data_IF_064337000273
#
_entry.id   IF_064337000273
#
_cell.length_a   1.000
_cell.length_b   1.000
_cell.length_c   1.000
_cell.angle_alpha   90.00
_cell.angle_beta   90.00
_cell.angle_gamma   90.00
#
_symmetry.space_group_name_H-M   'P 1'
#
loop_
_entity.id
_entity.type
_entity.pdbx_description
1 polymer ?
#
# COMPACT_ATOMS: atom_id res chain seq x y z
N UNK A 1 16.46 36.32 5.94
CA UNK A 1 15.37 37.76 5.73
C UNK A 1 14.66 37.70 6.09
N UNK A 2 13.94 38.33 7.41
CA UNK A 2 12.57 37.79 7.99
C UNK A 2 12.42 39.19 8.24
N UNK A 3 10.77 39.86 7.77
CA UNK A 3 10.16 40.73 7.77
C UNK A 3 9.47 40.41 9.08
N UNK A 4 9.12 41.05 10.47
CA UNK A 4 9.08 40.27 11.73
C UNK A 4 7.86 40.04 12.35
N UNK A 5 6.85 40.68 11.47
CA UNK A 5 5.04 40.95 11.30
C UNK A 5 4.80 39.30 11.41
N UNK A 6 4.02 38.71 12.33
CA UNK A 6 3.36 37.65 12.38
C UNK A 6 2.27 37.63 11.21
N UNK A 7 1.96 36.52 10.53
CA UNK A 7 0.74 36.01 9.33
C UNK A 7 -0.50 36.77 10.05
N UNK A 8 -1.28 37.06 9.46
CA UNK A 8 -2.89 37.39 10.23
C UNK A 8 -4.04 37.77 8.59
N UNK A 9 -5.12 37.98 9.21
CA UNK A 9 -6.33 37.86 8.20
C UNK A 9 -5.56 39.18 7.27
N UNK A 10 -4.85 40.45 7.50
CA UNK A 10 -4.85 41.82 7.08
C UNK A 10 -3.34 41.83 6.53
N UNK A 11 -2.72 40.62 6.99
CA UNK A 11 -1.71 40.57 6.42
C UNK A 11 -0.87 39.26 6.12
N UNK A 12 -0.44 39.01 4.45
CA UNK A 12 0.24 37.70 4.53
C UNK A 12 1.72 37.70 4.04
N UNK A 13 2.59 36.91 5.03
CA UNK A 13 3.90 36.31 4.36
C UNK A 13 3.84 36.23 3.11
N UNK A 14 4.79 36.59 2.58
CA UNK A 14 5.10 35.76 1.10
C UNK A 14 6.56 35.98 0.98
N UNK A 15 6.52 34.96 -0.06
CA UNK A 15 8.42 34.94 -0.80
C UNK A 15 8.11 34.91 -2.06
N UNK A 16 9.11 35.64 -2.67
CA UNK A 16 9.68 35.25 -4.07
C UNK A 16 10.99 35.26 -4.43
N UNK A 17 10.65 34.06 -5.23
CA UNK A 17 12.13 33.74 -6.30
C UNK A 17 12.14 34.00 -7.28
N UNK A 18 13.57 34.38 -7.63
CA UNK A 18 13.71 35.39 -9.06
C UNK A 18 15.19 34.61 -9.66
N UNK A 19 14.23 33.72 -10.71
CA UNK A 19 15.23 32.92 -11.33
C UNK A 19 16.28 33.49 -12.37
N UNK A 20 17.28 33.22 -12.55
CA UNK A 20 18.85 34.20 -13.18
C UNK A 20 18.14 33.95 -14.90
N UNK A 21 17.02 32.82 -15.12
CA UNK A 21 16.90 32.40 -16.48
C UNK A 21 15.64 32.18 -16.76
N UNK A 22 14.91 32.19 -17.29
CA UNK A 22 12.95 31.63 -17.55
C UNK A 22 12.80 30.40 -17.66
N UNK A 23 12.55 29.66 -16.87
CA UNK A 23 12.23 27.96 -16.96
C UNK A 23 11.28 27.66 -16.75
N UNK A 24 10.69 26.35 -17.54
CA UNK A 24 9.23 25.82 -17.53
C UNK A 24 9.67 25.16 -16.21
N UNK A 25 8.62 24.97 -15.44
CA UNK A 25 8.45 24.07 -14.18
C UNK A 25 7.33 24.00 -13.56
N UNK A 26 6.67 22.59 -13.04
CA UNK A 26 5.54 22.47 -12.80
C UNK A 26 5.89 21.34 -11.66
N UNK A 27 6.84 22.14 -10.35
CA UNK A 27 6.82 21.19 -9.16
C UNK A 27 7.51 22.44 -8.39
N UNK A 28 7.03 22.25 -7.24
CA UNK A 28 7.86 23.04 -6.21
C UNK A 28 7.74 21.99 -4.53
N UNK A 29 9.17 21.93 -3.94
CA UNK A 29 8.83 21.20 -2.63
C UNK A 29 9.25 22.57 -1.62
N UNK A 30 8.25 22.52 -0.63
CA UNK A 30 8.18 23.11 1.06
C UNK A 30 8.74 22.14 1.90
N UNK A 31 9.81 22.79 2.94
CA UNK A 31 9.90 21.74 4.31
C UNK A 31 9.75 23.71 5.02
N UNK A 32 9.16 23.60 6.20
CA UNK A 32 9.06 24.63 7.60
C UNK A 32 10.50 23.99 8.45
N UNK A 33 10.89 25.23 8.73
CA UNK A 33 11.78 24.72 10.47
C UNK A 33 11.58 23.27 10.79
N UNK A 34 12.52 22.97 11.78
CA UNK A 34 12.42 21.49 12.65
C UNK A 34 10.77 21.96 13.93
N UNK A 35 10.05 20.98 14.35
CA UNK A 35 8.93 21.58 15.17
C UNK A 35 7.75 22.10 14.47
N UNK A 36 7.51 22.13 13.24
CA UNK A 36 6.89 22.86 12.39
C UNK A 36 6.19 24.50 12.27
N UNK A 37 6.82 25.04 13.55
CA UNK A 37 6.15 26.37 13.59
C UNK A 37 6.52 27.14 12.80
N UNK A 38 5.51 27.73 12.29
CA UNK A 38 5.47 28.72 10.92
C UNK A 38 5.61 27.94 9.83
N UNK A 39 4.83 26.36 9.63
CA UNK A 39 4.57 26.14 8.75
C UNK A 39 3.42 26.67 7.90
N UNK A 40 3.40 26.21 6.44
CA UNK A 40 2.14 26.85 5.31
C UNK A 40 1.46 25.63 6.00
N UNK A 41 0.07 25.84 6.73
CA UNK A 41 -1.52 25.61 6.85
C UNK A 41 -2.08 25.22 5.36
N UNK A 42 -2.29 26.94 5.26
CA UNK A 42 -2.81 26.88 3.93
C UNK A 42 -1.77 27.96 3.04
N UNK A 43 -2.05 27.73 1.84
CA UNK A 43 -0.84 28.55 0.69
C UNK A 43 -1.47 29.09 -0.18
N UNK A 44 -0.67 30.22 -1.19
CA UNK A 44 -0.91 29.97 -2.82
C UNK A 44 0.19 30.36 -3.45
N UNK A 45 0.55 29.27 -4.24
CA UNK A 45 1.59 29.87 -5.29
C UNK A 45 1.34 30.48 -6.41
N UNK A 46 2.17 31.71 -6.73
CA UNK A 46 2.13 32.70 -8.03
C UNK A 46 3.47 32.49 -8.54
N UNK A 47 2.85 32.56 -10.30
CA UNK A 47 4.03 32.34 -11.48
C UNK A 47 4.06 33.67 -12.01
N UNK A 48 4.94 34.34 -12.27
CA UNK A 48 5.31 35.59 -14.10
C UNK A 48 6.46 34.70 -14.76
N UNK A 49 5.90 35.06 -15.96
CA UNK A 49 7.46 34.59 -16.51
C UNK A 49 8.39 35.83 -16.77
N UNK A 50 8.25 36.87 -16.58
CA UNK A 50 8.78 38.03 -16.51
C UNK A 50 9.79 38.45 -15.21
N UNK A 51 10.96 39.25 -15.01
CA UNK A 51 11.53 40.09 -14.02
C UNK A 51 10.79 41.13 -13.32
N UNK A 52 9.52 41.68 -13.85
CA UNK A 52 9.07 42.89 -13.27
C UNK A 52 7.65 42.88 -13.09
N UNK A 53 7.27 44.20 -12.61
CA UNK A 53 5.90 44.11 -12.74
C UNK A 53 4.84 43.21 -11.95
N UNK A 54 3.26 43.54 -11.83
CA UNK A 54 2.82 42.89 -10.66
C UNK A 54 1.59 41.87 -12.03
N UNK A 55 2.52 41.26 -12.60
CA UNK A 55 1.59 40.44 -13.37
C UNK A 55 2.01 38.26 -12.82
N UNK A 56 1.73 38.51 -11.64
CA UNK A 56 1.68 37.64 -11.15
C UNK A 56 0.36 36.61 -11.26
N UNK A 57 0.51 35.40 -12.00
CA UNK A 57 -1.02 34.22 -11.81
C UNK A 57 -0.73 33.29 -10.66
N UNK A 58 -2.05 33.37 -10.43
CA UNK A 58 -2.24 32.05 -9.01
C UNK A 58 -2.17 30.80 -9.77
N UNK A 59 -1.08 29.71 -9.66
CA UNK A 59 -1.46 28.64 -10.48
C UNK A 59 -1.55 27.56 -9.28
N UNK A 60 -1.47 27.02 -8.08
CA UNK A 60 -1.77 26.48 -6.77
C UNK A 60 -2.28 27.11 -6.04
N UNK A 61 -2.98 26.38 -5.16
CA UNK A 61 -3.43 26.66 -3.51
C UNK A 61 -3.33 25.15 -2.92
N UNK A 62 -3.49 25.15 -1.69
CA UNK A 62 -3.26 23.98 -0.81
C UNK A 62 -3.45 23.67 0.67
N UNK A 63 -3.88 23.03 1.27
CA UNK A 63 -3.76 22.85 2.89
C UNK A 63 -2.95 21.38 3.06
N UNK A 64 -2.66 21.93 3.94
CA UNK A 64 -1.90 20.62 4.95
C UNK A 64 -1.76 20.95 6.55
N UNK A 65 -1.76 19.65 6.99
CA UNK A 65 -1.75 19.70 8.24
C UNK A 65 -0.16 19.79 8.78
N UNK A 66 0.21 20.81 9.50
CA UNK A 66 1.85 20.54 10.08
C UNK A 66 2.66 19.48 10.36
N UNK A 67 3.52 19.07 9.41
CA UNK A 67 4.47 18.45 9.51
C UNK A 67 5.74 18.80 9.33
N UNK A 68 6.91 17.83 10.01
CA UNK A 68 8.39 17.77 9.47
C UNK A 68 8.98 17.33 8.49
N UNK A 69 7.72 16.67 7.55
CA UNK A 69 8.17 16.48 6.06
C UNK A 69 8.26 17.20 5.60
N UNK A 70 9.07 17.15 3.94
CA UNK A 70 8.63 17.77 2.87
C UNK A 70 7.64 18.00 1.84
N UNK A 71 6.64 18.84 1.69
CA UNK A 71 5.44 18.60 0.96
C UNK A 71 6.51 18.41 -0.50
N UNK A 72 5.51 18.00 -1.58
CA UNK A 72 5.89 18.15 -2.77
C UNK A 72 4.36 18.87 -3.34
N UNK A 73 4.31 19.97 -4.01
CA UNK A 73 3.28 20.51 -4.73
C UNK A 73 3.04 21.02 -6.34
N UNK A 74 2.55 20.31 -6.70
CA UNK A 74 2.28 20.20 -8.16
C UNK A 74 1.37 20.95 -8.62
N UNK A 75 1.89 21.59 -9.92
CA UNK A 75 0.91 22.20 -10.96
C UNK A 75 1.53 22.00 -12.19
N UNK A 76 -0.03 22.45 -13.19
CA UNK A 76 0.51 22.71 -14.22
C UNK A 76 1.65 22.83 -15.11
N UNK A 77 2.86 22.62 -15.96
CA UNK A 77 3.64 23.31 -16.36
C UNK A 77 3.74 24.21 -16.53
N UNK A 78 4.66 25.45 -15.94
CA UNK A 78 4.02 27.10 -16.30
C UNK A 78 5.71 27.56 -16.50
N UNK A 79 5.56 28.48 -17.75
CA UNK A 79 7.42 29.02 -17.63
C UNK A 79 7.31 30.17 -16.71
N UNK A 80 7.78 30.09 -15.65
CA UNK A 80 8.37 30.96 -14.28
C UNK A 80 9.96 31.80 -14.95
N UNK A 81 9.45 33.27 -14.42
CA UNK A 81 10.71 33.89 -14.31
C UNK A 81 10.94 34.27 -12.73
N UNK A 82 9.66 34.44 -12.06
CA UNK A 82 9.88 34.72 -10.45
C UNK A 82 8.65 33.83 -10.10
N UNK A 83 8.49 33.35 -9.12
CA UNK A 83 7.90 32.33 -8.36
C UNK A 83 7.54 32.85 -6.85
N UNK A 84 6.32 33.08 -6.64
CA UNK A 84 5.70 34.04 -5.44
C UNK A 84 5.16 32.75 -4.29
N UNK A 85 5.54 32.17 -3.53
CA UNK A 85 4.88 31.47 -2.00
C UNK A 85 3.84 32.17 -1.11
N UNK A 86 3.11 32.15 -1.20
CA UNK A 86 1.92 32.87 0.15
C UNK A 86 1.59 31.94 1.10
N UNK A 87 2.34 32.54 2.54
CA UNK A 87 1.64 31.56 3.44
C UNK A 87 -0.23 32.34 3.95
N UNK A 88 -1.23 31.85 3.27
CA UNK A 88 -2.58 31.86 3.56
C UNK A 88 -2.67 32.02 4.46
N UNK A 89 -2.49 30.80 5.25
CA UNK A 89 -2.40 30.33 6.88
C UNK A 89 -1.19 29.88 7.38
N UNK A 90 -0.78 30.21 8.58
CA UNK A 90 0.37 30.06 9.25
C UNK A 90 0.41 29.07 10.62
N UNK A 91 1.12 28.20 10.82
CA UNK A 91 1.07 27.61 12.07
C UNK A 91 2.16 28.56 13.08
N UNK A 92 0.99 28.46 14.06
CA UNK A 92 1.33 29.72 15.00
C UNK A 92 1.86 31.49 14.27
N UNK A 93 0.76 31.75 13.47
CA UNK A 93 0.84 32.66 12.70
C UNK A 93 2.51 33.16 12.61
N UNK A 94 3.33 32.00 12.12
CA UNK A 94 4.55 32.78 11.69
C UNK A 94 5.00 32.30 10.63
N UNK A 95 5.54 32.56 9.79
CA UNK A 95 6.50 32.21 8.08
C UNK A 95 7.63 31.29 8.46
N UNK A 96 7.66 30.30 8.24
CA UNK A 96 8.97 29.98 8.15
C UNK A 96 9.24 28.70 6.33
N UNK A 97 10.57 28.95 6.06
CA UNK A 97 11.09 28.12 5.10
C UNK A 97 12.44 27.57 5.49
N UNK A 98 12.40 26.39 5.94
CA UNK A 98 13.78 25.80 6.23
C UNK A 98 14.67 25.06 4.95
N UNK A 99 13.35 24.69 3.68
CA UNK A 99 14.00 24.49 2.75
C UNK A 99 12.83 24.58 1.55
N UNK A 100 13.06 25.50 0.34
CA UNK A 100 12.02 25.48 -1.09
C UNK A 100 13.24 24.96 -2.45
N UNK A 101 12.87 24.15 -2.72
CA UNK A 101 13.18 23.87 -3.90
C UNK A 101 12.19 24.15 -5.56
N UNK A 102 12.70 24.13 -6.34
CA UNK A 102 12.42 24.66 -7.59
C UNK A 102 12.45 23.63 -8.52
N UNK A 103 11.81 22.63 -9.30
CA UNK A 103 11.40 21.68 -10.16
C UNK A 103 11.40 21.57 -11.74
N UNK A 104 12.25 21.42 -12.69
CA UNK A 104 11.58 21.61 -14.03
C UNK A 104 10.57 20.29 -14.16
N UNK A 105 9.60 20.42 -15.60
CA UNK A 105 8.81 19.20 -15.92
C UNK A 105 10.17 18.07 -16.19
N UNK A 106 9.31 17.01 -15.73
CA UNK A 106 10.02 16.05 -15.83
C UNK A 106 8.79 15.11 -16.95
N UNK A 107 8.85 15.03 -18.22
CA UNK A 107 8.01 14.19 -18.68
C UNK A 107 7.70 12.52 -18.76
N UNK A 108 9.02 12.11 -18.94
CA UNK A 108 9.27 10.81 -18.59
C UNK A 108 8.73 10.33 -17.40
N UNK A 109 9.00 10.56 -15.95
CA UNK A 109 8.40 10.57 -14.75
C UNK A 109 6.51 10.82 -14.76
N UNK A 110 6.21 12.17 -15.88
CA UNK A 110 4.45 12.05 -15.82
C UNK A 110 4.16 10.94 -16.95
N UNK A 111 4.78 10.17 -17.92
CA UNK A 111 4.60 9.03 -18.50
C UNK A 111 4.35 7.81 -17.51
N UNK A 112 5.55 7.75 -16.64
CA UNK A 112 5.23 6.99 -15.96
C UNK A 112 4.11 6.71 -14.45
N UNK A 113 3.70 7.68 -14.56
CA UNK A 113 2.64 8.14 -13.43
C UNK A 113 1.38 7.78 -14.27
N UNK A 114 1.15 7.70 -15.38
CA UNK A 114 0.04 7.59 -16.43
C UNK A 114 0.20 6.18 -16.86
N UNK A 115 1.62 5.09 -16.96
CA UNK A 115 1.61 3.99 -17.52
C UNK A 115 0.09 2.94 -17.41
N UNK A 116 -0.30 2.82 -16.07
CA UNK A 116 -1.11 2.11 -15.70
C UNK A 116 -2.79 3.02 -15.16
N UNK A 117 -3.61 1.96 -15.85
CA UNK A 117 -4.90 3.01 -16.08
C UNK A 117 -5.86 2.73 -14.49
N UNK A 118 -5.39 1.93 -13.89
CA UNK A 118 -6.02 1.47 -12.35
C UNK A 118 -4.71 1.29 -11.02
N UNK A 119 -5.10 1.25 -9.57
CA UNK A 119 -4.24 1.71 -8.88
C UNK A 119 -3.85 0.16 -8.39
N UNK A 120 -4.78 -1.11 -9.27
CA UNK A 120 -4.04 -2.61 -8.82
C UNK A 120 -3.03 -2.77 -9.66
N UNK A 121 -2.70 -1.66 -10.88
CA UNK A 121 -1.98 -1.55 -11.54
C UNK A 121 -1.88 -3.34 -12.54
N UNK A 122 -2.87 -3.99 -13.01
CA UNK A 122 -3.65 -5.06 -13.54
C UNK A 122 -3.56 -4.69 -15.21
N UNK A 123 -3.64 -3.18 -15.64
CA UNK A 123 -4.39 -2.97 -16.75
C UNK A 123 -3.56 -2.05 -17.36
N UNK A 124 -2.43 -2.07 -18.34
CA UNK A 124 -1.94 -0.65 -18.72
C UNK A 124 -3.20 0.60 -20.06
N UNK A 125 -2.70 1.61 -19.77
CA UNK A 125 -3.48 2.74 -20.34
C UNK A 125 -3.28 2.66 -21.53
N UNK A 126 -4.09 3.31 -22.67
CA UNK A 126 -4.76 3.67 -23.58
C UNK A 126 -3.72 4.15 -24.40
N UNK A 127 -3.00 4.90 -23.82
CA UNK A 127 -1.66 5.66 -24.36
C UNK A 127 -0.70 4.66 -24.77
N UNK A 128 -0.58 3.86 -23.86
CA UNK A 128 1.02 2.88 -23.40
C UNK A 128 0.60 1.36 -24.27
N UNK A 129 -0.22 1.01 -23.98
CA UNK A 129 -1.19 -0.04 -24.51
C UNK A 129 -1.35 -1.00 -25.93
N UNK A 130 0.11 -1.01 -26.19
CA UNK A 130 1.17 -1.58 -27.50
C UNK A 130 2.69 -1.45 -26.80
N UNK A 131 3.12 -2.62 -27.49
CA UNK A 131 4.68 -3.45 -27.22
C UNK A 131 5.33 -2.46 -27.89
N UNK A 132 5.52 -1.71 -29.17
CA UNK A 132 6.14 -0.86 -29.43
C UNK A 132 6.28 0.32 -28.17
N UNK A 133 5.13 1.50 -28.21
CA UNK A 133 5.02 2.18 -27.61
C UNK A 133 6.39 1.72 -25.88
N UNK A 134 5.77 0.60 -25.22
CA UNK A 134 6.50 0.62 -24.16
C UNK A 134 8.25 0.13 -24.77
N UNK A 135 8.31 -0.67 -25.63
CA UNK A 135 9.61 -0.55 -25.68
C UNK A 135 10.48 1.01 -26.52
N UNK A 136 9.45 1.96 -26.66
CA UNK A 136 9.66 3.54 -26.64
C UNK A 136 10.27 4.24 -25.53
N UNK A 137 9.04 4.04 -24.60
CA UNK A 137 8.92 4.14 -23.19
C UNK A 137 10.17 3.74 -22.33
N UNK A 138 10.87 2.61 -22.58
CA UNK A 138 12.04 1.77 -22.28
C UNK A 138 13.27 2.52 -22.61
N UNK A 139 13.32 2.82 -23.48
CA UNK A 139 14.59 3.64 -24.13
C UNK A 139 14.87 4.99 -23.29
N UNK A 140 13.61 5.83 -23.35
CA UNK A 140 13.41 7.07 -22.30
C UNK A 140 13.81 6.90 -21.03
N UNK A 141 13.23 5.83 -20.27
CA UNK A 141 13.56 5.35 -19.24
C UNK A 141 14.59 5.24 -18.42
N UNK A 142 15.55 4.02 -19.25
CA UNK A 142 16.94 4.03 -19.59
C UNK A 142 17.54 5.28 -19.03
N UNK A 143 17.81 6.31 -19.80
CA UNK A 143 18.74 7.10 -19.65
C UNK A 143 18.76 8.21 -17.93
N UNK A 144 17.64 7.86 -17.84
CA UNK A 144 16.53 8.54 -16.33
C UNK A 144 16.83 8.57 -15.19
N UNK A 145 17.14 9.54 -14.50
CA UNK A 145 17.76 9.17 -12.84
C UNK A 145 17.39 8.09 -12.13
N UNK A 146 16.22 8.19 -12.28
CA UNK A 146 14.97 7.58 -11.95
C UNK A 146 14.79 6.22 -12.71
N UNK A 147 15.88 5.66 -13.45
CA UNK A 147 15.43 4.11 -14.54
C UNK A 147 15.23 3.32 -12.75
N UNK A 148 15.88 2.97 -12.09
CA UNK A 148 16.06 1.96 -11.23
C UNK A 148 14.53 1.54 -10.14
N UNK A 149 13.36 2.89 -10.28
CA UNK A 149 12.62 2.87 -10.11
C UNK A 149 11.34 2.61 -11.07
N UNK A 150 11.68 2.84 -12.24
CA UNK A 150 10.83 2.84 -13.51
C UNK A 150 11.34 1.38 -14.19
N UNK A 151 12.12 1.18 -13.95
CA UNK A 151 12.33 -0.51 -15.11
C UNK A 151 11.04 -1.99 -14.94
N UNK A 152 10.95 -2.13 -13.52
CA UNK A 152 10.09 -2.79 -13.06
C UNK A 152 8.40 -3.15 -13.75
N UNK A 153 7.94 -1.62 -13.34
CA UNK A 153 6.99 -0.87 -13.98
C UNK A 153 6.95 -0.97 -15.36
N UNK A 154 7.93 -0.74 -15.93
CA UNK A 154 7.71 -0.62 -17.69
C UNK A 154 7.72 -2.33 -18.09
N UNK A 155 8.34 -3.41 -17.97
CA UNK A 155 8.40 -4.78 -17.49
C UNK A 155 7.18 -5.12 -17.26
N UNK A 156 6.33 -5.16 -16.32
CA UNK A 156 5.11 -5.15 -15.92
C UNK A 156 4.17 -5.08 -16.94
N UNK A 157 4.16 -3.94 -17.56
CA UNK A 157 3.82 -3.74 -18.41
C UNK A 157 3.34 -4.21 -19.82
N UNK A 158 4.72 -4.54 -20.30
CA UNK A 158 4.92 -5.40 -21.25
C UNK A 158 4.42 -6.89 -20.89
N UNK A 159 4.41 -7.28 -19.58
CA UNK A 159 4.11 -8.83 -19.70
C UNK A 159 2.27 -8.85 -19.52
N UNK A 160 1.91 -7.70 -19.12
CA UNK A 160 0.14 -7.24 -19.21
C UNK A 160 -0.08 -7.64 -20.60
N UNK A 161 0.14 -6.46 -21.28
CA UNK A 161 -0.05 -6.59 -22.63
C UNK A 161 -0.15 -7.77 -23.64
N UNK A 162 1.01 -8.73 -23.12
CA UNK A 162 1.26 -9.97 -23.47
C UNK A 162 0.74 -11.52 -23.12
N UNK A 163 -0.26 -10.79 -21.80
CA UNK A 163 -1.24 -11.39 -21.17
C UNK A 163 -0.17 -12.37 -20.27
N UNK A 164 0.63 -12.09 -19.67
CA UNK A 164 1.77 -12.84 -19.08
C UNK A 164 1.63 -12.16 -17.30
N UNK A 165 0.53 -10.94 -16.87
CA UNK A 165 0.68 -10.50 -16.22
C UNK A 165 0.79 -11.48 -14.33
N UNK A 166 2.04 -11.32 -13.44
CA UNK A 166 1.48 -11.82 -12.43
C UNK A 166 0.98 -11.85 -11.44
N UNK A 167 -0.02 -12.79 -11.28
CA UNK A 167 -1.03 -12.19 -10.14
C UNK A 167 -1.07 -13.64 -9.38
N UNK A 168 -1.16 -13.46 -8.20
CA UNK A 168 -1.53 -14.61 -7.03
C UNK A 168 -2.86 -14.71 -6.86
N UNK A 169 -3.29 -13.09 -5.91
CA UNK A 169 -4.54 -13.26 -5.38
C UNK A 169 -5.33 -11.53 -5.64
N UNK A 170 -6.44 -11.31 -6.25
CA UNK A 170 -6.96 -10.78 -5.57
C UNK A 170 -8.39 -10.78 -5.05
N UNK A 171 -8.35 -9.53 -3.46
CA UNK A 171 -9.57 -9.52 -2.23
C UNK A 171 -9.95 -8.58 -2.30
N UNK A 172 -11.31 -8.12 -2.43
CA UNK A 172 -11.89 -7.05 -2.03
C UNK A 172 -12.46 -7.09 -0.41
N UNK A 173 -11.32 -6.02 0.21
CA UNK A 173 -12.06 -5.87 1.57
C UNK A 173 -14.04 -5.40 2.12
N UNK A 174 -13.95 -5.95 2.92
CA UNK A 174 -14.91 -5.88 3.72
C UNK A 174 -15.20 -4.57 4.35
N UNK A 175 -16.47 -4.48 3.83
CA UNK A 175 -16.37 -2.79 5.03
C UNK A 175 -17.39 -2.53 5.98
N UNK A 176 -17.12 -3.24 7.20
CA UNK A 176 -18.08 -3.87 8.30
C UNK A 176 -17.60 -2.87 9.60
N UNK A 177 -16.69 -2.03 9.27
CA UNK A 177 -16.39 -1.31 10.68
C UNK A 177 -15.75 -1.68 11.62
N UNK A 178 -15.45 -1.37 12.77
CA UNK A 178 -14.70 -1.67 13.71
C UNK A 178 -15.60 -2.43 14.46
N UNK A 179 -15.71 -3.95 13.80
CA UNK A 179 -15.79 -5.13 14.76
C UNK A 179 -15.62 -5.44 15.88
N UNK A 180 -14.33 -5.36 16.20
CA UNK A 180 -13.38 -5.65 17.35
C UNK A 180 -13.88 -4.15 18.30
N UNK A 181 -14.07 -2.93 18.28
CA UNK A 181 -14.73 -2.08 19.08
C UNK A 181 -16.01 -2.62 19.03
N UNK A 182 -16.83 -2.73 17.90
CA UNK A 182 -18.66 -2.87 18.49
C UNK A 182 -18.39 -4.06 19.54
N UNK A 183 -17.84 -5.67 19.50
CA UNK A 183 -18.21 -6.62 19.86
C UNK A 183 -17.67 -6.42 21.58
N UNK A 184 -16.98 -5.62 21.37
CA UNK A 184 -16.09 -5.18 23.32
C UNK A 184 -16.83 -4.18 23.65
N UNK A 185 -17.61 -2.98 22.95
CA UNK A 185 -18.16 -1.48 23.91
C UNK A 185 -20.01 -2.34 23.62
N UNK A 186 -20.36 -2.89 23.04
CA UNK A 186 -21.70 -3.03 22.38
C UNK A 186 -22.31 -4.71 23.36
N UNK A 187 -21.64 -5.40 22.91
CA UNK A 187 -21.65 -6.94 23.12
C UNK A 187 -21.16 -7.61 24.18
N UNK A 188 -20.16 -6.75 24.71
CA UNK A 188 -19.10 -6.78 25.92
C UNK A 188 -18.32 -8.58 26.09
N UNK A 189 -18.21 -9.01 24.50
CA UNK A 189 -17.93 -10.26 23.99
C UNK A 189 -16.54 -9.96 23.49
N UNK A 190 -14.94 -10.45 23.78
CA UNK A 190 -14.00 -10.33 23.94
C UNK A 190 -13.44 -11.25 22.71
N UNK A 191 -14.33 -12.15 21.84
CA UNK A 191 -13.46 -12.56 20.85
C UNK A 191 -14.45 -11.97 19.50
N UNK A 192 -14.06 -10.85 19.52
CA UNK A 192 -14.38 -9.84 17.87
C UNK A 192 -13.06 -9.99 17.77
N UNK A 193 -12.73 -9.72 16.34
CA UNK A 193 -11.82 -8.58 15.10
C UNK A 193 -11.87 -8.28 14.04
N UNK A 194 -10.98 -7.75 13.49
CA UNK A 194 -10.98 -7.14 12.38
C UNK A 194 -9.95 -7.76 11.26
N UNK A 195 -9.67 -8.60 11.72
CA UNK A 195 -9.10 -9.54 10.56
C UNK A 195 -10.15 -10.43 9.76
N UNK A 196 -9.72 -10.01 8.12
CA UNK A 196 -10.56 -11.02 6.98
C UNK A 196 -9.44 -11.69 6.22
N UNK A 197 -9.72 -13.10 6.42
CA UNK A 197 -8.87 -14.48 5.62
C UNK A 197 -8.56 -13.86 4.28
N UNK A 198 -7.61 -13.74 3.85
CA UNK A 198 -7.29 -13.85 2.49
C UNK A 198 -7.06 -14.85 0.97
N UNK A 199 -6.75 -15.91 2.37
CA UNK A 199 -6.08 -17.37 2.17
C UNK A 199 -5.03 -17.39 1.00
N UNK A 200 -4.03 -15.96 1.59
CA UNK A 200 -2.50 -16.37 1.04
C UNK A 200 -1.53 -16.35 2.71
N UNK A 201 -0.68 -17.05 2.16
CA UNK A 201 0.48 -17.15 3.52
C UNK A 201 1.91 -16.12 2.97
N UNK A 202 2.38 -16.12 3.76
CA UNK A 202 3.79 -14.76 3.78
C UNK A 202 4.87 -15.67 4.86
N UNK A 203 6.20 -15.65 4.26
CA UNK A 203 7.60 -15.45 5.29
C UNK A 203 7.89 -14.73 5.95
N UNK A 204 8.25 -14.44 7.32
CA UNK A 204 9.28 -13.34 7.43
C UNK A 204 10.70 -13.45 6.48
N UNK A 205 11.16 -11.70 6.22
CA UNK A 205 12.02 -11.53 5.62
C UNK A 205 11.75 -11.81 3.78
N UNK A 206 10.88 -12.02 3.19
CA UNK A 206 10.31 -11.94 2.02
C UNK A 206 10.00 -10.78 1.74
N UNK A 207 10.22 -10.23 0.26
CA UNK A 207 9.99 -9.31 -0.23
C UNK A 207 8.29 -9.50 -0.83
N UNK A 208 7.26 -8.83 -1.28
CA UNK A 208 6.11 -9.23 -1.47
C UNK A 208 5.58 -7.82 -2.19
N UNK A 209 5.17 -7.68 -3.60
CA UNK A 209 4.49 -6.91 -4.03
C UNK A 209 3.31 -6.88 -4.22
N UNK A 210 2.32 -5.65 -3.16
CA UNK A 210 0.97 -5.45 -3.14
C UNK A 210 0.30 -4.47 -3.41
N UNK A 211 -0.94 -4.18 -4.83
CA UNK A 211 -1.27 -3.32 -5.31
C UNK A 211 -2.66 -2.70 -4.59
N UNK A 212 -2.84 -1.51 -4.47
CA UNK A 212 -4.10 -1.37 -3.67
C UNK A 212 -5.03 -0.45 -4.08
N UNK A 213 -6.57 -0.45 -4.60
CA UNK A 213 -6.97 0.80 -5.29
C UNK A 213 -8.28 1.01 -4.07
N UNK A 214 -8.05 2.24 -4.02
CA UNK A 214 -9.43 3.09 -2.74
C UNK A 214 -9.64 4.65 -3.40
N UNK A 215 -10.02 4.53 -2.87
CA UNK A 215 -11.27 6.04 -2.91
C UNK A 215 -9.83 7.07 -2.62
N UNK A 216 -9.66 8.28 -3.37
CA UNK A 216 -8.36 9.19 -2.92
C UNK A 216 -8.96 9.92 -1.82
N UNK A 217 -7.80 9.78 -0.46
CA UNK A 217 -8.23 10.71 0.27
C UNK A 217 -9.01 9.64 1.36
N UNK A 218 -9.41 8.59 1.36
CA UNK A 218 -10.28 7.72 2.46
C UNK A 218 -9.04 7.08 2.87
N UNK A 219 -9.55 6.68 4.29
CA UNK A 219 -9.03 5.64 5.26
C UNK A 219 -8.58 4.32 4.49
N UNK A 220 -7.40 4.21 4.66
CA UNK A 220 -6.60 2.82 4.09
C UNK A 220 -6.88 1.68 5.14
N UNK A 221 -6.57 0.21 4.74
CA UNK A 221 -7.13 -1.16 5.37
C UNK A 221 -5.44 -1.55 5.87
N UNK A 222 -4.89 -2.15 6.22
CA UNK A 222 -3.67 -2.64 6.68
C UNK A 222 -3.43 -4.03 5.98
N UNK A 223 -2.46 -4.59 6.24
CA UNK A 223 -2.05 -5.73 6.37
C UNK A 223 -1.77 -6.34 7.80
N UNK A 224 -2.06 -7.47 8.05
CA UNK A 224 -1.84 -7.96 9.41
C UNK A 224 -0.93 -9.68 8.88
N UNK A 225 0.29 -9.49 9.19
CA UNK A 225 1.10 -10.94 8.93
C UNK A 225 0.91 -11.58 10.00
N UNK A 226 1.00 -12.64 10.06
CA UNK A 226 0.57 -13.60 11.46
C UNK A 226 1.53 -15.01 11.35
N UNK A 227 2.01 -15.51 12.53
CA UNK A 227 2.61 -16.50 12.89
C UNK A 227 1.90 -17.80 13.04
N UNK A 228 1.67 -18.54 12.21
CA UNK A 228 1.05 -19.80 12.42
C UNK A 228 1.42 -20.27 13.82
N UNK A 229 0.39 -20.66 14.42
CA UNK A 229 1.01 -21.49 15.90
C UNK A 229 1.51 -20.27 16.90
N UNK A 230 1.38 -19.12 17.11
CA UNK A 230 1.61 -18.16 17.64
C UNK A 230 1.29 -17.59 18.32
N UNK A 231 2.06 -17.42 19.80
CA UNK A 231 1.25 -17.28 21.02
C UNK A 231 0.49 -15.48 21.13
N UNK A 232 -0.53 -16.50 21.62
CA UNK A 232 -2.22 -15.24 22.25
C UNK A 232 -1.28 -13.89 22.08
N UNK A 233 -0.08 -13.26 22.96
CA UNK A 233 -0.12 -12.20 23.09
C UNK A 233 0.71 -11.60 22.01
N UNK A 234 1.52 -11.83 21.05
CA UNK A 234 2.21 -12.05 19.82
C UNK A 234 2.66 -12.48 18.74
N UNK A 235 1.06 -12.85 18.15
CA UNK A 235 1.35 -13.86 16.87
C UNK A 235 1.17 -13.21 16.01
N UNK A 236 0.79 -11.66 15.60
CA UNK A 236 1.09 -10.42 14.50
C UNK A 236 1.84 -9.13 14.25
N UNK A 237 1.66 -9.10 13.46
CA UNK A 237 2.32 -7.69 13.30
C UNK A 237 1.67 -6.70 11.82
N UNK A 238 1.06 -5.56 12.14
CA UNK A 238 0.51 -5.15 10.93
C UNK A 238 1.15 -4.14 10.52
N UNK A 239 1.37 -3.71 8.69
CA UNK A 239 1.88 -3.00 8.34
C UNK A 239 0.53 -1.72 7.47
N UNK A 240 1.04 -0.95 7.31
CA UNK A 240 0.27 0.03 6.89
C UNK A 240 0.53 0.26 5.22
N UNK A 241 -0.63 0.27 4.39
CA UNK A 241 -0.65 0.19 3.24
C UNK A 241 -0.87 1.52 2.69
N UNK A 242 -0.86 2.11 0.94
CA UNK A 242 -0.75 3.30 0.64
C UNK A 242 -1.63 2.97 -0.30
N UNK A 243 -1.80 3.72 -1.16
CA UNK A 243 -2.69 3.68 -3.08
C UNK A 243 -2.00 3.15 -4.34
N UNK A 244 -2.15 2.11 -4.25
CA UNK A 244 -0.93 2.05 -5.82
C UNK A 244 -0.41 0.88 -5.26
N UNK A 245 1.32 0.32 -5.59
CA UNK A 245 1.82 -0.22 -5.10
C UNK A 245 2.65 0.06 -4.16
N UNK A 246 2.58 -1.53 -3.20
CA UNK A 246 3.14 -1.51 -2.21
C UNK A 246 4.57 -2.43 -1.95
N UNK A 247 6.02 -2.56 -1.66
CA UNK A 247 6.57 -3.28 -1.62
C UNK A 247 7.07 -3.48 0.05
N UNK A 248 7.28 -4.68 0.48
CA UNK A 248 6.81 -4.90 2.01
C UNK A 248 7.97 -6.19 2.12
N UNK A 249 9.14 -5.76 2.85
CA UNK A 249 9.33 -6.85 3.43
C UNK A 249 8.68 -7.14 4.88
N UNK A 250 8.16 -8.79 4.57
CA UNK A 250 7.36 -9.44 5.62
C UNK A 250 7.68 -9.48 7.24
N UNK A 251 7.40 -9.16 8.27
CA UNK A 251 7.69 -8.56 8.83
C UNK A 251 8.05 -9.80 10.01
N UNK A 252 9.16 -9.89 10.62
CA UNK A 252 9.16 -11.19 11.26
C UNK A 252 8.50 -11.13 12.66
N UNK A 253 7.40 -12.20 13.03
CA UNK A 253 6.38 -12.24 14.53
C UNK A 253 7.78 -13.06 15.11
N UNK A 254 7.72 -13.07 16.32
CA UNK A 254 8.48 -14.13 17.43
C UNK A 254 7.90 -14.77 17.51
N UNK A 255 8.28 -16.45 17.85
CA UNK A 255 7.92 -17.54 18.24
C UNK A 255 8.76 -17.94 19.21
N UNK A 256 9.07 -16.84 20.32
CA UNK A 256 9.84 -16.86 21.24
C UNK A 256 9.94 -15.35 22.21
N UNK A 257 8.26 -15.74 22.75
CA UNK A 257 7.87 -14.04 23.89
C UNK A 257 7.92 -14.64 25.39
N UNK A 258 8.98 -15.81 25.76
CA UNK A 258 9.05 -15.96 27.13
C UNK A 258 7.70 -16.82 27.84
N UNK A 259 6.56 -16.56 27.18
CA UNK A 259 5.14 -17.34 27.62
C UNK A 259 5.22 -18.59 27.03
N UNK A 260 5.73 -18.44 25.39
CA UNK A 260 5.53 -19.42 24.14
C UNK A 260 6.65 -19.78 23.68
N UNK A 261 7.43 -21.02 23.82
CA UNK A 261 8.33 -21.67 23.22
C UNK A 261 8.10 -22.86 22.12
N UNK A 262 7.49 -23.15 21.03
CA UNK A 262 7.33 -23.83 20.11
C UNK A 262 7.68 -23.47 18.89
N UNK A 263 8.71 -24.56 18.28
CA UNK A 263 9.03 -23.86 16.94
C UNK A 263 8.17 -24.26 15.91
N UNK A 264 7.94 -23.75 15.31
CA UNK A 264 7.03 -24.19 14.21
C UNK A 264 7.74 -23.36 12.58
N UNK A 265 7.40 -23.48 11.70
CA UNK A 265 7.89 -23.38 10.07
C UNK A 265 7.85 -21.45 10.34
N UNK A 266 8.42 -21.11 9.67
CA UNK A 266 8.56 -19.55 9.99
C UNK A 266 7.63 -18.70 9.34
N UNK A 267 6.79 -18.13 9.63
CA UNK A 267 5.57 -16.94 8.67
C UNK A 267 3.82 -17.81 9.06
N UNK A 268 3.26 -17.32 8.62
CA UNK A 268 1.69 -17.91 8.19
C UNK A 268 0.51 -16.91 7.87
N UNK A 269 -0.70 -17.33 7.95
CA UNK A 269 -1.88 -16.32 7.27
C UNK A 269 -1.45 -14.99 7.23
N UNK A 270 -1.93 -14.35 5.94
CA UNK A 270 -2.25 -13.09 5.63
C UNK A 270 -3.63 -12.24 5.47
N UNK A 271 -3.44 -11.23 6.91
CA UNK A 271 -4.93 -10.85 6.73
C UNK A 271 -5.31 -9.42 6.40
N UNK A 272 -6.57 -8.85 6.20
CA UNK A 272 -6.76 -7.92 5.88
C UNK A 272 -7.45 -7.22 6.97
N UNK A 273 -7.07 -5.98 7.39
CA UNK A 273 -7.22 -5.75 8.83
C UNK A 273 -8.54 -4.36 8.49
N UNK A 274 -9.68 -4.27 8.05
CA UNK A 274 -10.29 -3.09 7.53
C UNK A 274 -11.43 -2.60 8.33
N UNK A 275 -11.31 -1.29 9.40
CA UNK A 275 -12.05 -0.93 10.58
C UNK A 275 -12.96 -0.26 10.09
N UNK A 276 -13.46 -0.08 8.99
CA UNK A 276 -13.95 0.95 7.78
C UNK A 276 -15.42 0.50 7.24
N UNK A 277 -16.03 1.39 7.41
CA UNK A 277 -17.48 1.45 6.82
C UNK A 277 -17.38 1.88 5.48
N UNK A 278 -18.38 1.18 4.88
CA UNK A 278 -18.35 1.95 3.10
C UNK A 278 -18.68 3.36 2.92
N UNK A 279 -18.92 4.21 3.87
CA UNK A 279 -19.67 5.74 4.19
C UNK A 279 -18.16 6.56 4.18
N UNK A 280 -17.19 5.70 5.15
CA UNK A 280 -16.01 6.10 5.42
C UNK A 280 -14.96 5.86 4.65
N UNK A 281 -15.02 4.67 3.57
CA UNK A 281 -13.96 4.79 2.62
C UNK A 281 -14.64 4.93 1.21
N UNK A 282 -15.86 5.05 0.42
CA UNK A 282 -16.53 5.13 -0.75
C UNK A 282 -16.44 4.00 -1.32
N UNK A 283 -15.69 3.49 -2.00
CA UNK A 283 -15.57 2.47 -2.27
C UNK A 283 -14.63 1.23 -1.42
N UNK A 284 -15.27 0.09 -1.76
CA UNK A 284 -14.37 -0.96 -1.41
C UNK A 284 -13.29 -1.31 -1.22
N UNK A 285 -12.13 -1.36 -0.93
CA UNK A 285 -10.43 -1.45 -1.18
C UNK A 285 -10.19 -2.48 -2.00
N UNK A 286 -9.91 -2.67 -3.28
CA UNK A 286 -9.32 -3.97 -4.00
C UNK A 286 -8.04 -3.99 -3.21
N UNK A 287 -7.23 -5.37 -3.33
CA UNK A 287 -6.52 -5.65 -2.53
C UNK A 287 -5.38 -6.89 -3.67
N UNK A 288 -4.90 -5.96 -4.91
CA UNK A 288 -4.19 -7.35 -5.63
C UNK A 288 -2.66 -7.90 -4.70
N UNK A 289 -2.58 -8.96 -4.24
CA UNK A 289 -1.32 -9.89 -3.98
C UNK A 289 -0.43 -10.22 -5.21
N UNK A 290 0.38 -9.53 -5.90
CA UNK A 290 1.06 -10.26 -7.21
C UNK A 290 2.33 -11.22 -7.07
N UNK A 291 3.39 -10.67 -5.88
CA UNK A 291 4.08 -11.49 -6.26
C UNK A 291 4.92 -11.83 -4.74
N UNK A 292 5.86 -13.14 -4.19
CA UNK A 292 6.79 -12.91 -3.18
C UNK A 292 5.23 -13.88 -1.95
N UNK A 293 3.69 -13.88 -2.41
CA UNK A 293 2.93 -14.48 -1.57
C UNK A 293 2.69 -15.85 -2.19
N UNK A 294 2.03 -16.94 -1.41
CA UNK A 294 1.71 -17.95 -1.92
C UNK A 294 -0.39 -18.39 -1.74
N UNK A 295 -0.60 -18.61 -2.24
CA UNK A 295 -2.23 -19.14 -1.77
C UNK A 295 -2.05 -20.72 -1.25
N UNK A 296 -2.61 -20.85 0.12
CA UNK A 296 -3.13 -22.17 0.86
C UNK A 296 -4.09 -22.52 0.86
N UNK A 297 -4.67 -23.60 1.55
CA UNK A 297 -5.92 -24.52 1.51
C UNK A 297 -6.76 -24.10 2.65
N UNK A 298 -8.13 -23.30 1.87
CA UNK A 298 -8.70 -22.53 2.92
C UNK A 298 -10.34 -22.86 1.97
N UNK A 299 -11.37 -22.99 2.48
CA UNK A 299 -12.38 -23.06 2.31
C UNK A 299 -13.39 -21.82 2.71
N UNK A 300 -13.81 -21.66 1.65
CA UNK A 300 -15.19 -20.27 2.24
C UNK A 300 -16.63 -20.92 1.20
N UNK A 301 -17.70 -20.61 1.08
CA UNK A 301 -18.99 -20.79 0.09
C UNK A 301 -18.85 -20.87 -0.83
N UNK A 302 -17.70 -20.54 -1.27
CA UNK A 302 -17.75 -20.39 -2.67
C UNK A 302 -16.54 -21.54 -3.55
N UNK A 303 -15.90 -22.55 -2.19
CA UNK A 303 -15.21 -23.53 -3.02
C UNK A 303 -15.42 -24.21 -3.86
N UNK A 304 -15.11 -25.08 -4.72
CA UNK A 304 -14.95 -25.76 -5.63
C UNK A 304 -14.40 -26.96 -4.73
N UNK A 305 -15.25 -27.77 -3.98
CA UNK A 305 -14.78 -29.31 -3.39
C UNK A 305 -13.74 -29.81 -4.29
N UNK A 306 -13.96 -30.26 -5.45
CA UNK A 306 -12.77 -31.10 -6.43
C UNK A 306 -11.76 -30.47 -6.92
N UNK A 307 -11.92 -28.88 -7.05
CA UNK A 307 -10.14 -27.98 -7.13
C UNK A 307 -9.96 -28.08 -5.99
N UNK A 308 -10.60 -27.74 -4.81
CA UNK A 308 -9.91 -27.59 -3.25
C UNK A 308 -9.14 -29.15 -2.77
N UNK A 309 -9.62 -30.09 -2.99
CA UNK A 309 -9.41 -31.63 -2.71
C UNK A 309 -8.19 -32.16 -3.51
N UNK A 310 -7.92 -31.62 -4.69
CA UNK A 310 -6.82 -31.48 -5.72
C UNK A 310 -5.75 -30.49 -5.37
N UNK A 311 -5.90 -29.56 -4.86
CA UNK A 311 -4.79 -28.49 -4.23
C UNK A 311 -4.50 -28.85 -2.69
N UNK A 312 -5.48 -29.37 -1.96
CA UNK A 312 -4.83 -29.85 -0.89
C UNK A 312 -3.58 -31.22 -0.63
N UNK A 313 -4.22 -32.08 -1.86
CA UNK A 313 -3.19 -33.13 -1.52
C UNK A 313 -1.44 -32.27 -2.47
N UNK A 314 -1.42 -31.62 -2.96
CA UNK A 314 -0.98 -31.10 -3.97
C UNK A 314 -0.06 -30.65 -3.25
N UNK A 315 -0.31 -29.79 -2.28
CA UNK A 315 0.24 -28.45 -1.15
C UNK A 315 0.96 -29.78 -0.33
N UNK A 316 -0.54 -30.49 0.60
CA UNK A 316 0.33 -31.75 1.46
C UNK A 316 1.86 -32.25 0.99
N UNK A 317 1.33 -32.94 -0.32
CA UNK A 317 2.89 -33.58 -0.92
C UNK A 317 3.97 -32.82 -0.73
N UNK A 318 4.02 -31.36 -0.84
CA UNK A 318 4.58 -30.05 -1.39
C UNK A 318 5.16 -29.77 0.58
N UNK A 319 4.51 -30.49 1.30
CA UNK A 319 4.85 -30.41 3.09
C UNK A 319 5.72 -31.50 3.52
N UNK A 320 5.42 -32.00 2.88
CA UNK A 320 5.93 -33.94 3.17
C UNK A 320 7.28 -33.88 2.48
N UNK A 321 7.60 -33.53 1.33
CA UNK A 321 8.59 -33.03 0.61
C UNK A 321 9.58 -32.05 1.39
N UNK A 322 9.36 -30.75 2.02
CA UNK A 322 9.73 -30.04 2.35
C UNK A 322 10.09 -30.13 4.13
N UNK A 323 9.31 -31.23 4.63
CA UNK A 323 9.72 -32.45 5.76
C UNK A 323 10.56 -32.80 5.38
N UNK A 324 10.63 -33.40 4.70
CA UNK A 324 12.08 -34.54 4.10
C UNK A 324 13.28 -33.79 4.06
N UNK A 325 13.41 -32.75 2.90
CA UNK A 325 14.47 -32.21 2.51
C UNK A 325 14.87 -30.97 3.74
N UNK A 326 13.98 -30.48 4.60
CA UNK A 326 14.40 -29.40 5.66
C UNK A 326 13.94 -30.07 6.99
N UNK A 327 14.82 -31.06 7.69
CA UNK A 327 14.75 -32.04 9.16
C UNK A 327 14.12 -30.54 10.13
N UNK A 328 14.99 -29.52 10.73
CA UNK A 328 14.99 -28.53 11.02
C UNK A 328 13.60 -27.99 10.62
N UNK A 329 12.90 -27.66 11.83
CA UNK A 329 11.34 -26.46 11.85
C UNK A 329 11.57 -25.18 10.96
N UNK A 330 12.69 -25.15 11.32
CA UNK A 330 13.47 -23.72 10.82
C UNK A 330 13.54 -23.00 9.75
N UNK A 331 13.66 -24.23 9.22
CA UNK A 331 14.56 -24.15 7.65
C UNK A 331 13.64 -24.56 6.50
N UNK A 332 12.82 -24.84 7.11
CA UNK A 332 11.08 -25.50 6.08
C UNK A 332 10.69 -24.09 5.46
N UNK A 333 10.58 -24.54 4.50
CA UNK A 333 9.58 -23.48 3.41
C UNK A 333 8.55 -23.44 3.11
N UNK A 334 7.68 -24.37 3.54
CA UNK A 334 5.99 -24.56 3.18
C UNK A 334 5.25 -24.72 4.63
N UNK A 335 4.37 -23.68 4.94
CA UNK A 335 3.65 -23.43 5.68
C UNK A 335 2.32 -24.19 6.08
N UNK A 336 2.65 -25.25 7.15
CA UNK A 336 1.10 -25.77 7.46
C UNK A 336 0.39 -25.27 8.40
N UNK A 337 -0.61 -24.41 6.93
CA UNK A 337 -1.87 -23.89 7.75
C UNK A 337 -3.07 -24.76 6.54
N UNK A 338 -3.91 -23.82 7.29
CA UNK A 338 -5.66 -24.61 6.99
C UNK A 338 -6.26 -23.52 7.17
N UNK A 339 -7.62 -22.94 6.19
CA UNK A 339 -8.27 -21.72 7.17
C UNK A 339 -9.90 -22.80 6.08
N UNK A 340 -10.74 -22.20 7.32
CA UNK A 340 -12.17 -22.14 7.06
C UNK A 340 -12.84 -21.11 7.98
N UNK A 341 -13.44 -20.45 6.47
CA UNK A 341 -13.86 -19.34 6.21
C UNK A 341 -15.59 -19.58 6.26
N UNK A 342 -16.14 -19.27 7.42
CA UNK A 342 -17.89 -19.29 7.39
C UNK A 342 -18.41 -17.73 7.72
N UNK A 343 -19.60 -17.41 7.80
CA UNK A 343 -19.68 -16.21 7.93
C UNK A 343 -19.51 -15.27 9.51
N UNK A 344 -19.11 -15.90 10.13
CA UNK A 344 -19.24 -15.51 12.05
C UNK A 344 -17.63 -16.30 12.41
N UNK A 345 -17.32 -17.27 11.26
CA UNK A 345 -16.12 -17.77 12.20
C UNK A 345 -15.23 -18.11 10.89
N UNK A 346 -13.82 -18.14 11.57
CA UNK A 346 -12.62 -18.73 11.12
C UNK A 346 -12.06 -19.49 11.91
N UNK A 347 -12.08 -20.86 11.29
CA UNK A 347 -10.53 -21.59 12.07
C UNK A 347 -9.71 -21.70 10.99
N UNK A 348 -8.96 -22.06 11.84
CA UNK A 348 -7.08 -22.15 11.42
C UNK A 348 -6.89 -23.33 12.03
N UNK A 349 -6.18 -24.27 11.02
CA UNK A 349 -6.06 -25.18 11.31
C UNK A 349 -4.36 -25.92 10.78
N UNK A 350 -4.08 -27.13 10.53
CA UNK A 350 -3.34 -27.68 9.76
C UNK A 350 -3.47 -27.98 8.63
N UNK A 351 -2.93 -28.17 7.55
CA UNK A 351 -2.81 -28.82 5.99
C UNK A 351 -2.72 -30.15 6.47
N UNK A 352 -2.28 -30.79 7.29
CA UNK A 352 -2.22 -32.17 7.70
C UNK A 352 -3.68 -32.78 8.16
N UNK A 353 -4.08 -31.66 8.83
CA UNK A 353 -5.56 -31.98 9.66
C UNK A 353 -6.73 -31.94 8.46
N UNK A 354 -6.47 -31.00 7.62
CA UNK A 354 -7.30 -31.52 7.11
C UNK A 354 -7.32 -31.97 5.81
N UNK A 355 -6.17 -32.47 5.30
CA UNK A 355 -5.66 -33.61 4.72
C UNK A 355 -6.27 -35.14 5.16
N UNK A 356 -6.34 -35.09 6.32
CA UNK A 356 -6.98 -36.28 7.12
C UNK A 356 -8.61 -36.26 7.34
N UNK A 357 -8.77 -35.24 7.51
CA UNK A 357 -10.39 -35.26 7.45
C UNK A 357 -11.06 -35.65 6.12
N UNK A 358 -11.09 -35.04 4.66
CA UNK A 358 -11.29 -34.41 3.40
C UNK A 358 -10.98 -35.64 2.84
N UNK A 359 -9.80 -36.08 2.69
CA UNK A 359 -8.68 -36.80 1.93
C UNK A 359 -9.08 -38.43 2.24
N UNK A 360 -8.51 -38.69 3.58
CA UNK A 360 -8.46 -39.87 4.49
C UNK A 360 -10.16 -40.45 4.62
N UNK A 361 -10.52 -39.78 5.67
CA UNK A 361 -12.35 -40.05 6.09
C UNK A 361 -13.20 -39.71 5.56
N UNK A 362 -13.19 -38.92 3.70
CA UNK A 362 -13.85 -38.75 2.74
C UNK A 362 -14.93 -37.92 3.38
N UNK A 363 -14.79 -36.96 4.34
CA UNK A 363 -15.70 -35.69 4.88
C UNK A 363 -15.79 -34.77 3.55
N UNK A 364 -17.24 -34.11 3.53
CA UNK A 364 -17.28 -32.74 2.34
C UNK A 364 -17.06 -31.90 2.99
N UNK A 365 -15.57 -31.03 2.49
CA UNK A 365 -15.62 -29.71 2.70
C UNK A 365 -16.69 -28.57 3.11
N UNK A 366 -17.38 -28.65 2.18
CA UNK A 366 -18.26 -27.92 2.11
C UNK A 366 -19.03 -28.35 3.57
N UNK A 367 -19.86 -29.12 3.62
CA UNK A 367 -19.85 -29.36 5.05
C UNK A 367 -19.85 -28.94 6.33
N UNK A 368 -18.61 -28.50 6.19
CA UNK A 368 -17.98 -28.03 7.72
C UNK A 368 -18.23 -26.35 7.56
N UNK A 369 -18.89 -25.99 6.66
CA UNK A 369 -19.60 -24.27 6.68
C UNK A 369 -21.14 -24.96 7.18
N UNK A 370 -21.51 -25.49 7.46
CA UNK A 370 -23.02 -25.91 8.24
C UNK A 370 -22.86 -25.43 9.36
N UNK A 371 -21.92 -25.27 9.83
CA UNK A 371 -21.47 -25.40 12.11
C UNK A 371 -22.69 -24.21 13.02
#
# INVERSE_FOLDING_TARGET
MGNRNPNSSTFKNEVTLTLKEAQVINRLTYKSRNGCKGFANNFSIYISPVSSGNNFQKVSEGSYTSTNDMLEISFNPTKAKRVKFVFDKANQDWASIGDLRLYKQDETSEKMSRLFSNLVMDTVSEEFNDIKKLEELEKEVKGHPLYNLFKEDVEDAKNIVQGKIENIKTVVAEQHGDRNAHNNKNLKFGFGNNNQPTGIVARPGETITVYVDVEEGKPLPQLMFSQQEGSFANWGRTVSLYPGKNVITVPKVTQEDGWYHHSVTPGGPVYIVNPYTAEEQGKAPVIRFAKGVEEFPTIDKNTNEVEFIKFLKEYKKRIDEDIEANPDVMDRKVIDTFELVADNVVITGTVSGAYDAYVNQGFKPLDSLKM
#
